data_IF_688824205770
#
_entry.id   IF_688824205770
#
_cell.length_a   1.000
_cell.length_b   1.000
_cell.length_c   1.000
_cell.angle_alpha   90.00
_cell.angle_beta   90.00
_cell.angle_gamma   90.00
#
_symmetry.space_group_name_H-M   'P 1'
#
loop_
_entity.id
_entity.type
_entity.pdbx_description
1 polymer ?
#
# COMPACT_ATOMS: atom_id res chain seq x y z
N UNK A 1 -2.28 -11.43 -1.69
CA UNK A 1 -2.44 -12.36 -0.94
C UNK A 1 -3.80 -12.70 0.07
N UNK A 2 -4.63 -13.57 -0.80
CA UNK A 2 -5.98 -14.05 0.20
C UNK A 2 -6.57 -14.29 1.57
N UNK A 3 -5.53 -14.41 2.12
CA UNK A 3 -5.06 -14.52 3.91
C UNK A 3 -4.00 -13.98 4.62
N UNK A 4 -4.51 -14.10 5.66
CA UNK A 4 -3.45 -13.50 6.36
C UNK A 4 -2.36 -14.44 6.87
N UNK A 5 -1.65 -14.80 6.05
CA UNK A 5 -0.44 -15.67 6.09
C UNK A 5 -0.88 -16.67 5.79
N UNK A 6 -0.56 -17.80 6.97
CA UNK A 6 -0.78 -19.00 7.44
C UNK A 6 -2.59 -19.40 7.76
N UNK A 7 -2.89 -18.72 8.23
CA UNK A 7 -4.40 -18.12 8.61
C UNK A 7 -5.93 -18.45 7.71
N UNK A 8 -6.97 -18.56 8.18
CA UNK A 8 -8.12 -19.34 7.21
C UNK A 8 -8.63 -17.54 7.26
N UNK A 9 -8.51 -16.96 7.93
CA UNK A 9 -9.08 -15.33 7.49
C UNK A 9 -8.37 -14.59 6.85
N UNK A 10 -9.49 -14.36 5.81
CA UNK A 10 -9.86 -13.60 4.84
C UNK A 10 -8.83 -12.05 4.59
N UNK A 11 -7.43 -11.71 3.91
CA UNK A 11 -6.77 -10.48 4.03
C UNK A 11 -7.22 -9.70 2.58
N UNK A 12 -7.68 -8.56 2.59
CA UNK A 12 -8.37 -7.43 1.45
C UNK A 12 -7.68 -6.65 1.83
N UNK A 13 -7.53 -5.71 0.55
CA UNK A 13 -7.03 -4.37 -0.05
C UNK A 13 -8.66 -3.75 0.48
N UNK A 14 -7.98 -2.56 0.89
CA UNK A 14 -9.54 -1.63 1.59
C UNK A 14 -9.87 -0.71 0.15
N UNK A 15 -11.48 -0.87 0.05
CA UNK A 15 -11.64 -0.30 -1.65
C UNK A 15 -11.59 1.31 -1.54
N UNK A 16 -12.20 1.61 -0.40
CA UNK A 16 -11.93 2.93 -0.23
C UNK A 16 -10.23 4.02 -0.04
N UNK A 17 -9.36 2.94 0.23
CA UNK A 17 -8.17 3.31 0.04
C UNK A 17 -7.39 3.53 -1.15
N UNK A 18 -8.34 2.11 -2.18
CA UNK A 18 -8.41 2.64 -3.92
C UNK A 18 -8.73 3.20 -4.69
N UNK A 19 -10.06 3.86 -3.99
CA UNK A 19 -10.93 4.50 -5.20
C UNK A 19 -10.59 5.94 -4.70
N UNK A 20 -10.78 6.41 -3.87
CA UNK A 20 -10.41 7.92 -3.03
C UNK A 20 -8.86 8.89 -4.13
N UNK A 21 -7.92 7.93 -3.55
CA UNK A 21 -6.89 8.08 -4.39
C UNK A 21 -7.22 7.97 -6.18
N UNK A 22 -7.53 6.96 -6.43
CA UNK A 22 -7.55 6.59 -7.79
C UNK A 22 -8.63 8.24 -8.25
N UNK A 23 -9.70 8.32 -7.77
CA UNK A 23 -10.54 9.69 -8.94
C UNK A 23 -9.81 10.88 -8.17
N UNK A 24 -9.31 10.95 -7.68
CA UNK A 24 -8.29 12.13 -7.22
C UNK A 24 -7.29 12.32 -8.53
N UNK A 25 -6.69 11.44 -8.36
CA UNK A 25 -5.36 11.39 -9.63
C UNK A 25 -6.10 11.75 -10.99
N UNK A 26 -7.26 11.01 -11.23
CA UNK A 26 -7.64 10.74 -12.83
C UNK A 26 -8.45 12.11 -12.76
N UNK A 27 -9.33 12.96 -11.87
CA UNK A 27 -9.32 14.32 -11.87
C UNK A 27 -8.77 15.44 -11.88
N UNK A 28 -7.37 14.66 -11.84
CA UNK A 28 -6.31 15.95 -11.62
C UNK A 28 -5.63 15.62 -12.99
N UNK A 29 -6.08 14.53 -13.86
CA UNK A 29 -5.57 14.33 -15.12
C UNK A 29 -4.76 13.62 -15.50
N UNK A 30 -4.18 12.76 -14.42
CA UNK A 30 -3.08 11.55 -14.63
C UNK A 30 -3.96 10.13 -14.63
N UNK A 31 -3.24 9.63 -15.57
CA UNK A 31 -3.01 8.01 -15.95
C UNK A 31 -2.77 7.29 -14.64
N UNK A 32 -3.19 6.61 -14.39
CA UNK A 32 -3.30 5.49 -13.15
C UNK A 32 -2.94 3.72 -13.72
N UNK A 33 -2.06 3.11 -13.38
CA UNK A 33 -2.07 1.72 -13.96
C UNK A 33 -2.34 0.96 -12.20
N UNK A 34 -2.51 0.01 -12.21
CA UNK A 34 -2.65 -1.06 -10.67
C UNK A 34 -1.73 -2.42 -11.14
N UNK A 35 -1.01 -2.58 -9.90
CA UNK A 35 0.24 -3.62 -10.25
C UNK A 35 -0.02 -4.05 -8.64
N UNK A 36 0.28 -5.50 -9.02
CA UNK A 36 0.23 -6.69 -7.19
C UNK A 36 1.88 -7.11 -7.84
N UNK A 37 2.19 -7.90 -7.06
CA UNK A 37 3.01 -8.68 -6.68
C UNK A 37 2.95 -9.80 -7.53
N UNK A 38 2.17 -10.28 -7.65
CA UNK A 38 1.59 -11.59 -9.13
C UNK A 38 1.29 -11.14 -10.03
N UNK A 39 0.39 -10.12 -10.48
CA UNK A 39 -0.29 -9.67 -11.43
C UNK A 39 -1.80 -10.47 -10.96
N UNK A 40 -3.08 -9.82 -12.05
CA UNK A 40 -3.91 -10.19 -11.94
C UNK A 40 -4.94 -10.02 -10.99
N UNK A 41 -5.77 -10.67 -10.46
CA UNK A 41 -7.10 -10.09 -9.50
C UNK A 41 -6.72 -9.63 -8.13
N UNK A 42 -6.73 -8.58 -7.51
CA UNK A 42 -6.61 -8.32 -5.97
C UNK A 42 -7.62 -8.62 -5.27
N UNK A 43 -7.54 -8.85 -3.72
CA UNK A 43 -8.13 -9.45 -2.82
C UNK A 43 -8.82 -7.85 -2.71
N UNK A 44 -10.56 -7.73 -2.49
CA UNK A 44 -11.16 -6.19 -2.53
C UNK A 44 -11.82 -6.94 -1.13
N UNK A 45 -11.71 -6.21 -0.23
CA UNK A 45 -12.77 -5.88 0.76
C UNK A 45 -13.01 -4.82 1.44
N UNK A 46 -13.68 -4.19 2.73
CA UNK A 46 -14.32 -3.30 3.55
C UNK A 46 -15.25 -2.44 2.23
N UNK A 47 -15.92 -3.03 1.88
CA UNK A 47 -16.81 -2.46 0.33
C UNK A 47 -18.05 -2.12 1.52
N UNK A 48 -18.16 -0.39 1.41
CA UNK A 48 -19.45 0.52 1.78
C UNK A 48 -20.24 0.92 0.62
N UNK A 49 -21.02 0.13 0.06
CA UNK A 49 -22.05 0.36 -1.04
C UNK A 49 -22.72 2.04 -0.16
N UNK A 50 -23.06 2.46 0.77
CA UNK A 50 -23.61 3.24 1.53
C UNK A 50 -22.87 4.72 0.80
N UNK A 51 -21.52 4.46 0.28
CA UNK A 51 -20.17 5.51 0.12
C UNK A 51 -21.00 5.78 -1.62
N UNK A 52 -20.75 6.82 -2.20
CA UNK A 52 -21.23 7.29 -3.57
C UNK A 52 -19.95 7.10 -4.59
N UNK A 53 -18.49 7.35 -3.94
CA UNK A 53 -17.64 7.04 -4.53
C UNK A 53 -17.33 5.81 -4.63
N UNK A 54 -17.43 4.78 -3.46
CA UNK A 54 -17.09 3.54 -3.79
C UNK A 54 -18.30 3.04 -4.45
N UNK A 55 -19.30 3.19 -4.23
CA UNK A 55 -20.57 2.21 -5.06
C UNK A 55 -20.33 2.56 -6.60
N UNK A 56 -19.29 3.92 -6.86
CA UNK A 56 -19.28 4.37 -8.57
C UNK A 56 -18.31 3.11 -8.65
N UNK A 57 -17.46 3.37 -8.35
CA UNK A 57 -16.20 2.51 -9.05
C UNK A 57 -16.74 0.51 -9.01
N UNK A 58 -17.33 0.74 -7.72
CA UNK A 58 -17.61 -1.03 -7.79
C UNK A 58 -18.94 -1.16 -9.06
N UNK A 59 -19.47 -0.42 -9.36
CA UNK A 59 -20.35 -0.73 -10.49
C UNK A 59 -19.98 -0.01 -12.23
N UNK A 60 -18.05 0.54 -12.01
CA UNK A 60 -17.77 0.61 -13.15
C UNK A 60 -16.74 -0.80 -13.27
N UNK A 61 -17.46 -0.83 -14.23
CA UNK A 61 -16.43 -1.86 -15.10
C UNK A 61 -15.75 -2.27 -15.31
N UNK A 62 -15.28 -0.80 -16.12
CA UNK A 62 -13.62 -0.71 -16.75
C UNK A 62 -12.39 -1.03 -14.98
N UNK A 63 -12.95 0.08 -14.57
CA UNK A 63 -11.97 0.41 -13.66
C UNK A 63 -12.30 -1.35 -12.63
N UNK A 64 -12.71 -2.30 -12.14
CA UNK A 64 -12.97 -3.40 -11.92
C UNK A 64 -12.40 -4.15 -13.06
N UNK A 65 -12.33 -4.23 -14.31
CA UNK A 65 -11.47 -4.97 -14.84
C UNK A 65 -9.71 -4.92 -14.35
N UNK A 66 -9.24 -3.15 -14.57
CA UNK A 66 -8.22 -3.14 -13.98
C UNK A 66 -7.78 -3.60 -12.71
N UNK A 67 -8.59 -3.87 -11.54
CA UNK A 67 -8.50 -4.35 -10.54
C UNK A 67 -8.23 -6.08 -10.36
N UNK A 68 -8.66 -6.71 -11.42
CA UNK A 68 -9.14 -8.27 -12.13
C UNK A 68 -7.71 -8.59 -13.06
N UNK A 69 -6.69 -7.53 -13.24
CA UNK A 69 -5.74 -7.53 -14.21
C UNK A 69 -5.00 -6.54 -14.26
N UNK A 70 -4.55 -6.79 -12.33
CA UNK A 70 -3.35 -5.86 -12.20
C UNK A 70 -1.75 -6.20 -12.90
N UNK A 71 -1.42 -5.04 -13.40
CA UNK A 71 0.22 -5.78 -14.03
C UNK A 71 1.19 -6.25 -12.74
N UNK A 72 1.75 -7.18 -13.72
CA UNK A 72 3.14 -7.60 -12.77
C UNK A 72 4.25 -5.91 -12.55
N UNK A 73 5.24 -6.76 -11.46
CA UNK A 73 6.15 -5.63 -11.16
C UNK A 73 7.31 -5.36 -12.75
N UNK A 74 7.53 -6.97 -13.19
CA UNK A 74 8.42 -6.72 -14.13
C UNK A 74 7.65 -6.13 -15.74
N UNK A 75 6.43 -6.07 -15.43
CA UNK A 75 5.78 -5.25 -17.19
C UNK A 75 6.07 -3.70 -16.61
N UNK A 76 6.33 -3.14 -15.43
CA UNK A 76 6.34 -1.62 -14.86
C UNK A 76 7.64 -1.45 -15.55
N UNK A 77 7.38 -0.42 -16.66
CA UNK A 77 8.36 0.40 -17.09
C UNK A 77 8.75 1.78 -16.14
N UNK A 78 9.63 2.04 -14.85
CA UNK A 78 9.59 2.46 -13.72
C UNK A 78 9.58 4.50 -14.36
N UNK A 79 10.42 4.26 -15.59
CA UNK A 79 10.59 5.87 -16.07
C UNK A 79 9.46 6.19 -17.24
N UNK A 80 8.32 5.74 -17.04
CA UNK A 80 7.04 6.10 -17.44
C UNK A 80 5.97 6.64 -16.22
N UNK A 81 6.47 6.83 -14.69
CA UNK A 81 5.42 6.84 -13.99
C UNK A 81 6.43 8.01 -13.14
N UNK A 82 5.57 8.92 -12.48
CA UNK A 82 5.78 10.01 -11.75
C UNK A 82 6.06 9.44 -10.59
N UNK A 83 5.29 9.04 -9.26
CA UNK A 83 4.45 8.37 -8.27
C UNK A 83 4.30 7.12 -8.40
N UNK A 84 4.73 6.38 -7.08
CA UNK A 84 3.91 5.30 -6.75
C UNK A 84 3.16 5.09 -5.76
N UNK A 85 2.11 4.71 -5.51
CA UNK A 85 1.07 5.11 -4.78
C UNK A 85 0.81 3.40 -3.98
N UNK A 86 0.82 2.91 -2.59
CA UNK A 86 0.66 1.42 -1.96
C UNK A 86 -0.41 1.77 -1.07
N UNK A 87 -1.52 1.64 -1.65
CA UNK A 87 -2.66 1.15 -0.71
C UNK A 87 -2.88 0.30 0.52
N UNK A 88 -3.72 0.42 1.19
CA UNK A 88 -3.38 -0.33 2.51
C UNK A 88 -4.33 -1.66 2.24
N UNK A 89 -4.90 -2.13 3.72
CA UNK A 89 -5.61 -3.34 3.83
C UNK A 89 -4.56 -4.59 4.14
N UNK A 90 -4.96 -5.40 5.07
CA UNK A 90 -4.73 -6.26 5.56
C UNK A 90 -3.25 -6.86 4.75
N UNK A 91 -4.05 -7.38 3.42
CA UNK A 91 -3.50 -7.65 2.07
C UNK A 91 -2.11 -7.36 2.04
N UNK A 92 -1.82 -5.73 2.28
CA UNK A 92 -0.53 -5.09 2.10
C UNK A 92 0.31 -5.38 2.80
N UNK A 93 0.15 -6.26 3.99
CA UNK A 93 1.35 -6.88 4.63
C UNK A 93 2.27 -7.56 4.11
N UNK A 94 1.92 -8.40 2.51
CA UNK A 94 2.80 -9.15 2.41
C UNK A 94 2.94 -9.26 0.88
N UNK A 95 4.20 -9.85 0.72
CA UNK A 95 4.90 -9.90 -0.73
C UNK A 95 5.26 -8.61 -1.33
N UNK A 96 4.72 -7.54 -1.01
CA UNK A 96 5.37 -5.97 -1.23
C UNK A 96 6.34 -5.62 -0.93
N UNK A 97 6.70 -5.73 0.55
CA UNK A 97 8.00 -5.29 1.26
C UNK A 97 8.97 -5.65 0.62
N UNK A 98 8.97 -7.02 0.77
CA UNK A 98 10.21 -7.75 -0.05
C UNK A 98 10.71 -7.73 -1.18
N UNK A 99 9.50 -7.49 -2.03
CA UNK A 99 9.81 -7.56 -4.02
C UNK A 99 10.97 -7.03 -4.13
N UNK A 100 11.92 -7.24 -4.61
CA UNK A 100 12.86 -6.29 -5.04
C UNK A 100 12.55 -5.45 -6.32
N UNK A 101 11.99 -6.10 -7.22
CA UNK A 101 11.21 -5.14 -8.28
C UNK A 101 10.59 -4.50 -8.06
N UNK A 102 9.91 -4.49 -7.13
CA UNK A 102 8.62 -3.01 -6.52
C UNK A 102 9.94 -2.25 -6.12
N UNK A 103 10.57 -3.01 -4.97
CA UNK A 103 11.25 -1.89 -4.36
C UNK A 103 12.42 -0.89 -5.74
N UNK A 104 13.08 -1.84 -6.66
CA UNK A 104 13.87 -1.01 -7.58
C UNK A 104 12.83 0.16 -8.42
N UNK A 105 11.60 -0.09 -8.80
CA UNK A 105 10.20 0.44 -9.17
C UNK A 105 10.27 2.09 -8.51
N UNK A 106 9.95 1.88 -7.50
CA UNK A 106 10.13 2.96 -6.19
C UNK A 106 11.48 3.45 -6.17
N UNK A 107 12.51 3.00 -5.92
CA UNK A 107 13.74 3.78 -6.24
C UNK A 107 13.94 4.55 -7.48
N UNK A 108 13.76 3.70 -8.67
CA UNK A 108 13.82 4.98 -9.53
C UNK A 108 12.63 5.76 -9.56
N UNK A 109 11.87 5.76 -9.40
CA UNK A 109 10.44 7.16 -9.11
C UNK A 109 11.24 8.02 -8.39
N UNK A 110 11.32 7.38 -7.22
CA UNK A 110 11.91 8.62 -6.22
C UNK A 110 13.23 9.88 -6.67
N UNK A 111 14.53 8.55 -6.85
CA UNK A 111 15.76 8.92 -7.72
C UNK A 111 15.20 10.25 -8.76
N UNK A 112 14.25 10.02 -9.63
CA UNK A 112 14.05 11.18 -10.58
C UNK A 112 13.31 12.43 -9.42
N UNK A 113 13.46 11.99 -8.84
CA UNK A 113 12.21 13.73 -7.70
C UNK A 113 10.89 12.86 -7.87
N UNK A 114 10.42 12.07 -8.39
CA UNK A 114 8.85 11.44 -8.18
C UNK A 114 8.39 11.14 -6.79
N UNK A 115 7.39 10.85 -6.67
CA UNK A 115 6.69 10.77 -5.21
C UNK A 115 6.68 9.38 -5.06
N UNK A 116 6.77 8.93 -3.64
CA UNK A 116 6.29 7.66 -3.25
C UNK A 116 5.02 7.97 -2.24
N UNK A 117 3.94 7.71 -1.72
CA UNK A 117 3.05 7.86 -1.65
C UNK A 117 2.47 6.52 -0.65
N UNK A 118 2.48 6.28 0.71
CA UNK A 118 1.37 5.58 1.27
C UNK A 118 -0.12 5.64 1.91
N UNK A 119 -0.78 4.31 2.30
CA UNK A 119 -1.75 4.76 3.54
C UNK A 119 -2.10 3.39 3.94
N UNK A 120 -1.89 3.83 5.08
CA UNK A 120 -2.63 2.79 6.23
C UNK A 120 -1.80 1.48 6.37
N UNK A 121 -1.99 0.03 6.20
CA UNK A 121 -1.03 -1.24 6.29
C UNK A 121 -0.59 -1.26 4.88
N UNK A 122 -0.06 0.11 4.02
CA UNK A 122 0.40 0.18 2.73
C UNK A 122 1.77 0.83 3.09
N UNK A 123 2.04 1.40 3.97
CA UNK A 123 3.08 1.85 4.53
C UNK A 123 3.76 0.80 4.75
N UNK A 124 3.94 -0.54 4.55
CA UNK A 124 4.49 -1.92 4.81
C UNK A 124 5.57 -1.96 3.37
N UNK A 125 5.16 -1.40 2.20
CA UNK A 125 5.36 -1.75 1.38
C UNK A 125 6.92 -0.73 0.85
N UNK A 126 7.13 0.11 2.16
CA UNK A 126 8.34 0.87 2.25
C UNK A 126 9.30 0.54 2.85
N UNK A 127 9.15 -0.01 3.82
CA UNK A 127 9.28 -0.34 5.11
C UNK A 127 11.02 -0.64 5.16
N UNK A 128 10.87 -1.78 3.66
CA UNK A 128 12.29 -2.06 3.31
C UNK A 128 13.02 -1.47 2.29
N UNK A 129 12.91 -0.31 1.58
CA UNK A 129 13.09 0.51 0.75
C UNK A 129 14.33 1.35 1.41
N UNK A 130 15.54 1.18 0.50
CA UNK A 130 17.06 1.27 0.73
C UNK A 130 17.23 1.84 -0.52
N UNK A 131 18.42 3.22 -0.66
CA UNK A 131 18.89 3.69 -1.57
C UNK A 131 20.30 2.46 -1.99
N UNK A 132 21.14 2.88 -2.76
CA UNK A 132 21.87 1.77 -3.39
C UNK A 132 23.26 1.84 -2.09
N UNK A 133 23.20 2.82 -1.84
CA UNK A 133 24.12 2.37 -0.62
C UNK A 133 23.74 1.83 1.14
N UNK A 134 22.27 1.13 0.79
CA UNK A 134 22.02 0.41 1.95
C UNK A 134 20.93 1.31 3.12
N UNK A 135 20.87 2.56 3.06
CA UNK A 135 20.29 3.56 4.10
C UNK A 135 18.77 3.26 3.26
N UNK A 136 17.58 2.99 4.25
CA UNK A 136 16.77 3.55 3.92
C UNK A 136 16.03 4.42 3.81
N UNK A 137 15.08 5.08 2.80
CA UNK A 137 15.29 6.00 1.95
C UNK A 137 14.19 7.14 2.99
N UNK A 138 13.43 6.90 3.24
CA UNK A 138 13.01 7.37 4.60
C UNK A 138 13.64 7.60 6.08
N UNK A 139 15.46 7.44 5.76
CA UNK A 139 15.76 7.44 6.97
C UNK A 139 15.95 9.58 7.55
N UNK A 140 15.50 9.52 9.05
CA UNK A 140 15.64 10.80 9.17
C UNK A 140 13.85 11.68 8.65
N UNK A 141 13.17 10.40 7.82
CA UNK A 141 11.92 11.69 7.25
C UNK A 141 10.80 11.00 8.83
N UNK A 142 9.70 12.06 8.95
CA UNK A 142 8.60 11.41 9.37
C UNK A 142 7.76 10.21 8.29
N UNK A 143 7.11 9.81 9.14
CA UNK A 143 6.69 8.51 8.22
C UNK A 143 5.47 8.46 8.93
N UNK A 144 4.07 8.29 8.32
CA UNK A 144 2.75 7.52 8.97
C UNK A 144 2.46 6.32 8.15
N UNK A 145 1.11 5.74 8.93
CA UNK A 145 0.71 4.77 8.25
C UNK A 145 -0.23 4.02 9.19
N UNK A 146 -0.75 2.58 9.29
CA UNK A 146 -1.68 2.47 10.08
C UNK A 146 -0.63 1.80 11.50
N UNK A 147 -0.88 2.60 12.68
CA UNK A 147 0.09 1.99 13.75
C UNK A 147 -0.35 0.88 14.94
N UNK A 148 0.70 0.09 15.12
CA UNK A 148 0.67 -0.90 16.23
C UNK A 148 -0.55 -0.78 17.79
N UNK A 149 -0.74 0.48 18.00
CA UNK A 149 -1.53 0.84 19.07
C UNK A 149 -2.66 0.49 18.74
N UNK A 150 -3.46 0.53 17.63
CA UNK A 150 -4.63 0.71 16.90
C UNK A 150 -5.31 -0.66 16.26
N UNK A 151 -3.65 -1.54 16.29
CA UNK A 151 -4.33 -2.99 16.01
C UNK A 151 -4.40 -3.77 17.34
N UNK A 152 -5.56 -5.12 16.99
CA UNK A 152 -6.28 -5.68 17.99
C UNK A 152 -5.01 -6.85 18.03
N UNK A 153 -4.45 -6.94 18.92
CA UNK A 153 -2.81 -7.88 19.33
C UNK A 153 -3.48 -9.16 19.58
N UNK A 154 -4.33 -9.45 20.08
CA UNK A 154 -4.95 -10.75 20.43
C UNK A 154 -5.86 -11.54 19.24
N UNK A 155 -5.73 -10.58 18.20
CA UNK A 155 -6.86 -11.33 16.84
C UNK A 155 -5.35 -12.08 16.41
N UNK A 156 -5.81 -13.39 15.53
CA UNK A 156 -4.81 -14.42 15.17
C UNK A 156 -4.66 -13.29 13.83
N UNK A 157 -5.32 -12.41 13.04
CA UNK A 157 -4.99 -11.75 11.42
C UNK A 157 -3.40 -11.00 12.43
N UNK A 158 -3.36 -10.36 13.39
CA UNK A 158 -2.27 -9.24 13.49
C UNK A 158 -1.29 -10.35 14.58
N UNK A 159 -1.54 -11.36 14.89
CA UNK A 159 0.10 -12.43 15.19
C UNK A 159 0.23 -13.01 13.75
N UNK A 160 -0.25 -13.26 12.30
CA UNK A 160 0.29 -13.08 11.73
C UNK A 160 0.53 -12.27 10.46
N UNK A 161 0.94 -11.14 10.69
CA UNK A 161 1.74 -9.92 10.28
C UNK A 161 3.50 -10.43 9.92
N UNK A 162 4.00 -10.61 9.21
CA UNK A 162 5.17 -10.96 8.43
C UNK A 162 6.26 -9.98 9.73
N UNK A 163 5.53 -8.62 9.92
CA UNK A 163 6.73 -7.80 10.92
C UNK A 163 5.92 -6.82 11.18
N UNK A 164 5.95 -5.63 12.17
CA UNK A 164 5.58 -4.55 12.98
C UNK A 164 5.95 -3.16 11.70
N UNK A 165 4.73 -2.46 10.94
CA UNK A 165 5.47 -1.83 10.06
C UNK A 165 5.99 -0.27 11.34
N UNK A 166 5.32 0.27 12.33
CA UNK A 166 5.97 1.36 13.33
C UNK A 166 7.38 0.95 13.78
N UNK A 167 7.40 -0.38 14.01
CA UNK A 167 9.00 -0.91 14.58
C UNK A 167 9.93 -1.49 13.92
N UNK A 168 9.67 -1.34 12.30
CA UNK A 168 10.45 -1.32 11.15
C UNK A 168 10.99 -0.44 10.72
N UNK A 169 10.15 1.01 10.76
CA UNK A 169 10.26 2.51 10.17
C UNK A 169 11.03 2.35 11.29
N UNK A 170 10.78 2.80 12.57
CA UNK A 170 12.37 3.11 13.69
C UNK A 170 13.38 2.15 13.78
N UNK A 171 13.05 0.75 13.32
CA UNK A 171 14.47 0.30 13.44
C UNK A 171 15.25 0.37 12.33
N UNK A 172 15.24 1.33 11.06
CA UNK A 172 15.25 1.90 9.62
C UNK A 172 15.63 3.37 9.90
N UNK A 173 15.64 4.07 11.10
CA UNK A 173 15.89 5.49 11.15
C UNK A 173 14.81 6.25 11.14
N UNK A 174 13.48 6.01 10.93
CA UNK A 174 12.71 6.49 10.07
C UNK A 174 12.15 7.09 11.13
N UNK A 175 10.84 8.02 11.35
CA UNK A 175 10.58 8.60 12.75
C UNK A 175 8.95 8.68 12.39
N UNK A 176 8.36 7.20 13.12
CA UNK A 176 6.80 6.70 12.65
C UNK A 176 6.12 7.82 13.78
N UNK A 177 5.47 8.66 12.92
CA UNK A 177 4.32 9.43 13.90
C UNK A 177 3.10 9.18 13.63
N UNK A 178 1.97 9.60 14.71
CA UNK A 178 0.41 8.93 14.06
C UNK A 178 0.13 9.86 15.58
N UNK A 179 -1.27 10.64 14.90
CA UNK A 179 -2.55 11.04 15.84
C UNK A 179 -2.91 10.01 17.09
N UNK A 180 -2.14 11.06 18.86
CA UNK A 180 -2.94 9.64 19.69
C UNK A 180 -4.50 9.54 19.77
N UNK A 181 -4.92 10.53 19.61
CA UNK A 181 -6.94 11.07 19.66
C UNK A 181 -7.47 10.29 18.46
N UNK A 182 -7.07 10.00 17.19
CA UNK A 182 -7.52 9.53 15.95
C UNK A 182 -7.09 8.22 15.51
N UNK A 183 -8.34 7.18 15.02
CA UNK A 183 -7.63 5.85 14.79
C UNK A 183 -7.32 6.56 13.08
N UNK A 184 -8.00 7.08 12.62
CA UNK A 184 -7.44 7.43 10.95
C UNK A 184 -7.24 9.10 10.75
N UNK A 185 -6.95 9.62 11.77
CA UNK A 185 -6.20 11.06 11.75
C UNK A 185 -4.99 11.25 11.48
N UNK A 186 -4.44 12.11 11.19
CA UNK A 186 -2.66 12.62 11.54
C UNK A 186 -2.83 14.21 11.69
#
# INVERSE_FOLDING_TARGET
QESYGKTKISAAKHLEEIVIPYDSFIKSGYSVDFMSPKGGAIPIGYINTSDSLQKKYLYDGWFMDKLEHTMKPNEIIADNYIAIFYSGGGAAMYGIAEDTIIQNIARNIYNRNGVISTICHGTAGIAFLKDEKGKSLYAGKKITGFPDKFENKKMEYYKAFPFSINQTIKNNNGNFVFSEKEKDGF
#
